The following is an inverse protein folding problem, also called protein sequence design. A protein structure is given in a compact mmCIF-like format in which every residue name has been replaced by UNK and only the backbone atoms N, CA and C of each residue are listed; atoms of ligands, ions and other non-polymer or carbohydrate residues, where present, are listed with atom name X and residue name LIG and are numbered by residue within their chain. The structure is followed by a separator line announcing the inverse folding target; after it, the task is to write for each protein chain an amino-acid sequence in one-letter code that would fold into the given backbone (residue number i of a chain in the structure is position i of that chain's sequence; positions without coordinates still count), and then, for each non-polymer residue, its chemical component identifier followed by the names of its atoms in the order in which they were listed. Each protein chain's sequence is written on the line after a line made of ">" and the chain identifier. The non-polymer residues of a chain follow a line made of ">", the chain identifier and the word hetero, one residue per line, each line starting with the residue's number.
data_IF_444708390497
#
_entry.id   IF_444708390497
#
_cell.length_a   1.000
_cell.length_b   1.000
_cell.length_c   1.000
_cell.angle_alpha   90.00
_cell.angle_beta   90.00
_cell.angle_gamma   90.00
#
_symmetry.space_group_name_H-M   'P 1'
#
loop_
_entity.id
_entity.type
_entity.pdbx_description
1 polymer ?
#
# COMPACT_ATOMS: atom_id res chain seq x y z
N UNK A 1 10.57 69.35 -44.48
CA UNK A 1 11.04 67.45 -44.80
C UNK A 1 10.41 66.47 -44.19
N UNK A 2 9.56 65.52 -44.60
CA UNK A 2 8.88 63.97 -44.42
C UNK A 2 8.99 63.87 -43.12
N UNK A 3 7.59 63.22 -43.08
CA UNK A 3 6.55 62.37 -41.82
C UNK A 3 7.58 60.72 -42.39
N UNK A 4 7.46 59.96 -41.72
CA UNK A 4 6.72 59.26 -39.99
C UNK A 4 7.17 58.21 -39.72
N UNK A 5 7.22 57.96 -38.49
CA UNK A 5 6.76 56.61 -37.75
C UNK A 5 6.87 54.94 -38.50
N UNK A 6 7.29 54.58 -37.62
CA UNK A 6 7.38 52.72 -37.55
C UNK A 6 8.17 51.94 -36.62
N UNK A 7 8.18 50.92 -35.72
CA UNK A 7 7.30 50.39 -35.54
C UNK A 7 7.17 49.86 -34.16
N UNK A 8 6.74 49.23 -33.50
CA UNK A 8 5.79 48.72 -32.51
C UNK A 8 6.11 47.18 -32.70
N UNK A 9 6.74 46.23 -32.63
CA UNK A 9 6.69 44.71 -33.24
C UNK A 9 6.77 44.28 -31.49
N UNK A 10 5.69 43.02 -31.12
CA UNK A 10 5.52 41.78 -30.99
C UNK A 10 6.48 41.22 -29.87
N UNK A 11 5.92 40.84 -28.87
CA UNK A 11 4.64 40.00 -28.69
C UNK A 11 4.53 38.53 -29.57
N UNK A 12 5.16 38.16 -29.08
CA UNK A 12 5.13 36.37 -29.72
C UNK A 12 6.84 35.84 -29.90
N UNK A 13 6.76 35.05 -28.95
CA UNK A 13 7.02 33.43 -29.39
C UNK A 13 8.67 33.70 -29.17
N UNK A 14 9.70 32.60 -28.06
CA UNK A 14 9.89 31.34 -27.74
C UNK A 14 9.97 31.14 -26.41
N UNK A 15 8.86 30.37 -25.98
CA UNK A 15 9.14 29.41 -25.13
C UNK A 15 9.45 28.34 -25.95
N UNK A 16 11.09 27.88 -25.70
CA UNK A 16 11.75 26.77 -26.32
C UNK A 16 12.72 26.13 -25.05
N UNK A 17 12.53 24.79 -24.62
CA UNK A 17 13.43 24.32 -23.95
C UNK A 17 13.76 24.33 -22.46
N UNK A 18 12.92 24.34 -21.64
CA UNK A 18 13.34 23.27 -20.22
C UNK A 18 13.18 22.13 -20.59
N UNK A 19 14.55 21.53 -20.99
CA UNK A 19 14.76 20.26 -21.15
C UNK A 19 15.88 19.55 -19.51
N UNK A 20 15.29 20.46 -18.37
CA UNK A 20 16.07 19.60 -17.18
C UNK A 20 15.97 17.79 -17.29
N UNK A 21 17.14 17.58 -17.46
CA UNK A 21 17.53 16.60 -17.38
C UNK A 21 16.90 15.91 -15.78
N UNK A 22 16.18 15.06 -16.24
CA UNK A 22 15.53 14.42 -14.61
C UNK A 22 16.86 13.69 -14.42
N UNK A 23 17.77 13.50 -13.42
CA UNK A 23 18.41 12.88 -13.07
C UNK A 23 17.76 11.54 -12.44
N UNK A 24 18.01 10.73 -12.98
CA UNK A 24 17.99 9.29 -12.52
C UNK A 24 17.93 9.15 -10.92
N UNK A 25 18.99 9.36 -10.32
CA UNK A 25 19.01 9.45 -8.95
C UNK A 25 18.03 10.41 -8.56
N UNK A 26 17.36 11.24 -9.14
CA UNK A 26 15.61 12.45 -8.89
C UNK A 26 14.28 11.43 -8.91
N UNK A 27 14.43 10.58 -9.96
CA UNK A 27 13.69 9.39 -10.40
C UNK A 27 13.50 8.27 -9.44
N UNK A 28 14.73 7.88 -8.97
CA UNK A 28 15.01 6.96 -7.88
C UNK A 28 14.48 7.10 -6.00
N UNK A 29 14.66 8.70 -6.32
CA UNK A 29 14.18 9.43 -5.11
C UNK A 29 12.05 9.54 -5.09
N UNK A 30 11.76 10.16 -6.07
CA UNK A 30 10.42 10.05 -6.45
C UNK A 30 9.71 8.26 -6.64
N UNK A 31 10.37 7.66 -6.90
CA UNK A 31 9.85 5.92 -6.49
C UNK A 31 9.77 5.67 -4.67
N UNK A 32 10.44 6.18 -3.78
CA UNK A 32 10.45 6.01 -2.71
C UNK A 32 8.93 6.16 -2.33
N UNK A 33 8.61 7.51 -1.86
CA UNK A 33 6.83 7.28 -1.71
C UNK A 33 6.14 6.37 -2.19
N UNK A 34 6.12 6.06 -3.45
CA UNK A 34 5.30 4.62 -3.99
C UNK A 34 5.34 3.69 -3.90
N UNK A 35 7.10 2.90 -3.27
CA UNK A 35 7.38 2.11 -3.26
C UNK A 35 7.00 1.55 -1.39
N UNK A 36 7.16 2.65 -0.73
CA UNK A 36 7.08 2.79 0.70
C UNK A 36 5.64 2.24 0.75
N UNK A 37 4.47 3.16 0.39
CA UNK A 37 2.85 3.02 0.31
C UNK A 37 2.96 1.33 -0.19
N UNK A 38 3.21 0.96 -0.98
CA UNK A 38 2.93 -0.22 -1.31
C UNK A 38 3.13 -1.29 -0.33
N UNK A 39 4.45 -1.14 0.33
CA UNK A 39 4.91 -2.60 0.65
C UNK A 39 4.33 -1.72 2.22
N UNK A 40 3.96 -0.89 2.33
CA UNK A 40 3.23 -0.52 3.29
C UNK A 40 1.73 -1.30 3.58
N UNK A 41 1.64 -2.03 2.36
CA UNK A 41 0.12 -2.36 2.66
C UNK A 41 0.50 -3.84 2.57
N UNK A 42 1.64 -4.48 2.37
CA UNK A 42 1.86 -5.88 2.64
C UNK A 42 2.48 -5.96 4.28
N UNK A 43 1.17 -5.71 5.21
CA UNK A 43 1.51 -6.10 6.57
C UNK A 43 1.17 -7.43 7.22
N UNK A 44 1.94 -7.72 8.23
CA UNK A 44 1.67 -9.34 8.64
C UNK A 44 0.44 -9.88 8.72
N UNK A 45 -0.72 -9.70 9.38
CA UNK A 45 -2.15 -9.66 9.12
C UNK A 45 -2.12 -10.05 7.60
N UNK A 46 -2.28 -9.60 6.33
CA UNK A 46 -2.27 -10.25 4.95
C UNK A 46 -1.56 -11.07 4.38
N UNK A 47 -0.39 -11.44 5.08
CA UNK A 47 0.51 -12.08 4.33
C UNK A 47 0.23 -13.32 5.36
N UNK A 48 -0.26 -13.51 6.65
CA UNK A 48 -1.27 -14.68 7.39
C UNK A 48 -2.35 -14.78 6.49
N UNK A 49 -2.84 -14.19 5.79
CA UNK A 49 -4.44 -14.63 5.03
C UNK A 49 -3.88 -15.38 3.90
N UNK A 50 -2.39 -14.32 3.24
CA UNK A 50 -2.10 -15.21 1.92
C UNK A 50 -1.66 -16.47 2.07
N UNK A 51 -0.80 -16.58 3.42
CA UNK A 51 -0.20 -18.58 3.46
C UNK A 51 -1.35 -19.35 4.27
N UNK A 52 -2.75 -18.79 4.97
CA UNK A 52 -3.62 -19.74 4.91
C UNK A 52 -4.56 -20.32 3.61
N UNK A 53 -4.79 -18.91 2.32
CA UNK A 53 -5.15 -19.17 1.45
C UNK A 53 -4.17 -20.36 0.55
N UNK A 54 -2.99 -20.03 0.48
CA UNK A 54 -2.17 -20.91 -0.74
C UNK A 54 -2.18 -22.31 0.76
N UNK A 55 -2.14 -22.69 1.46
CA UNK A 55 -2.15 -23.78 2.45
C UNK A 55 -3.52 -24.38 2.20
N UNK A 56 -4.70 -23.95 2.13
CA UNK A 56 -5.87 -24.68 2.33
C UNK A 56 -6.49 -25.24 1.01
N UNK A 57 -6.09 -24.05 -0.18
CA UNK A 57 -6.40 -23.95 -1.90
C UNK A 57 -5.62 -24.21 -2.48
N UNK A 58 -4.23 -24.21 -2.10
CA UNK A 58 -3.24 -23.94 -3.51
C UNK A 58 -3.05 -23.07 -3.67
N UNK A 59 -3.17 -23.01 -5.47
CA UNK A 59 -3.28 -22.06 -6.41
C UNK A 59 -4.34 -21.39 -6.75
N UNK A 60 -5.41 -21.73 -6.34
CA UNK A 60 -6.67 -21.77 -6.49
C UNK A 60 -7.25 -20.44 -6.67
N UNK A 61 -6.93 -19.62 -5.29
CA UNK A 61 -7.28 -18.03 -5.22
C UNK A 61 -6.38 -16.98 -5.67
N UNK A 62 -4.85 -17.69 -6.84
CA UNK A 62 -4.22 -17.06 -7.08
C UNK A 62 -4.85 -16.02 -8.23
N UNK A 63 -6.07 -16.44 -8.98
CA UNK A 63 -6.29 -15.71 -10.17
C UNK A 63 -7.11 -13.81 -9.32
N UNK A 64 -6.97 -13.54 -7.96
CA UNK A 64 -7.89 -13.00 -7.46
C UNK A 64 -6.69 -11.68 -7.25
N UNK A 65 -5.70 -12.23 -7.13
CA UNK A 65 -4.23 -11.07 -7.50
C UNK A 65 -4.64 -10.50 -8.67
N UNK A 66 -4.79 -11.02 -9.67
CA UNK A 66 -4.79 -10.57 -10.83
C UNK A 66 -5.45 -9.41 -11.02
N UNK A 67 -6.63 -9.19 -10.55
CA UNK A 67 -8.08 -8.34 -10.55
C UNK A 67 -7.57 -7.44 -9.50
N UNK A 68 -7.13 -8.06 -8.55
CA UNK A 68 -7.06 -6.84 -7.61
C UNK A 68 -6.13 -5.77 -7.23
N UNK A 69 -4.79 -6.13 -8.15
CA UNK A 69 -3.78 -5.35 -8.27
C UNK A 69 -4.28 -4.37 -9.20
N UNK A 70 -4.92 -4.22 -10.09
CA UNK A 70 -5.17 -3.04 -11.12
C UNK A 70 -6.27 -1.61 -10.21
N UNK A 71 -7.06 -2.85 -9.30
CA UNK A 71 -8.17 -2.07 -8.54
C UNK A 71 -7.55 -1.47 -7.54
N UNK A 72 -6.73 -2.01 -6.47
CA UNK A 72 -5.75 -1.15 -5.59
C UNK A 72 -4.83 -0.03 -5.81
N UNK A 73 -3.99 -0.02 -7.42
CA UNK A 73 -3.48 0.73 -8.08
C UNK A 73 -4.19 1.62 -8.53
N UNK A 74 -5.66 1.68 -8.92
CA UNK A 74 -6.25 3.06 -9.42
C UNK A 74 -6.65 3.57 -7.93
N UNK A 75 -6.88 2.54 -7.03
CA UNK A 75 -7.34 3.42 -5.91
C UNK A 75 -6.40 4.16 -5.06
N UNK A 76 -5.02 3.85 -4.89
CA UNK A 76 -3.93 4.52 -4.78
C UNK A 76 -3.38 5.80 -5.58
N UNK A 77 -3.71 5.64 -7.00
CA UNK A 77 -3.54 6.73 -7.63
C UNK A 77 -4.44 7.83 -7.29
N UNK A 78 -5.35 7.61 -7.45
CA UNK A 78 -6.76 8.51 -7.08
C UNK A 78 -6.20 9.06 -5.49
N UNK A 79 -5.90 8.53 -4.13
CA UNK A 79 -5.45 8.58 -2.65
C UNK A 79 -4.59 9.88 -3.24
N UNK A 80 -3.42 9.59 -3.96
CA UNK A 80 -1.89 10.07 -4.04
C UNK A 80 -2.52 11.45 -4.82
N UNK A 81 -3.02 11.35 -5.99
CA UNK A 81 -3.79 12.68 -6.87
C UNK A 81 -4.41 13.65 -5.81
N UNK A 82 -5.40 12.98 -5.11
CA UNK A 82 -5.81 13.16 -3.82
C UNK A 82 -5.57 14.44 -3.29
N UNK A 83 -4.60 13.59 -2.28
CA UNK A 83 -3.93 14.34 -1.51
C UNK A 83 -2.73 15.88 -2.15
N UNK A 84 -2.21 15.29 -3.54
CA UNK A 84 -1.35 15.91 -3.83
C UNK A 84 -1.75 17.61 -4.06
N UNK A 85 -3.23 17.32 -5.23
CA UNK A 85 -4.34 18.50 -5.33
C UNK A 85 -4.62 19.37 -3.87
N UNK A 86 -4.92 18.47 -2.76
CA UNK A 86 -5.97 19.21 -1.65
C UNK A 86 -4.86 19.88 -0.35
N UNK A 87 -3.67 18.99 -0.28
CA UNK A 87 -2.71 18.89 0.97
C UNK A 87 -3.45 18.26 2.08
N UNK A 88 -4.70 17.83 1.87
CA UNK A 88 -5.82 17.00 2.96
C UNK A 88 -6.12 15.84 2.68
N UNK A 89 -6.28 14.60 3.63
CA UNK A 89 -6.12 13.14 3.49
C UNK A 89 -7.79 13.01 3.20
N UNK A 90 -8.46 12.08 2.86
CA UNK A 90 -9.89 11.85 2.05
C UNK A 90 -10.86 12.16 3.49
N UNK A 91 -10.26 11.07 4.81
CA UNK A 91 -11.65 11.82 5.86
C UNK A 91 -11.66 13.23 5.71
N UNK A 92 -10.32 13.63 6.06
CA UNK A 92 -10.72 15.33 6.27
C UNK A 92 -11.35 16.15 5.14
N UNK A 93 -11.12 15.59 3.65
CA UNK A 93 -12.21 15.98 2.46
C UNK A 93 -13.87 15.74 3.02
N UNK A 94 -13.51 14.50 3.38
CA UNK A 94 -15.32 14.18 3.28
C UNK A 94 -15.86 15.00 4.36
N UNK A 95 -15.29 15.32 5.77
CA UNK A 95 -15.71 16.09 6.98
C UNK A 95 -15.93 17.62 6.24
N UNK A 96 -14.88 18.21 5.43
CA UNK A 96 -15.50 19.20 4.85
C UNK A 96 -16.39 19.39 3.87
N UNK A 97 -16.52 18.29 3.14
CA UNK A 97 -17.60 18.33 1.96
C UNK A 97 -18.95 18.11 2.45
N UNK A 98 -19.22 17.08 3.58
CA UNK A 98 -20.46 16.76 4.28
C UNK A 98 -20.74 17.24 5.39
N UNK A 99 -21.13 18.31 5.58
CA UNK A 99 -21.24 19.44 6.00
C UNK A 99 -22.46 18.78 7.62
N UNK A 100 -23.69 19.60 7.97
CA UNK A 100 -24.43 19.30 9.11
C UNK A 100 -24.98 17.86 8.79
N UNK A 101 -25.39 17.50 7.48
CA UNK A 101 -26.20 16.50 7.02
C UNK A 101 -25.62 14.99 6.90
N UNK A 102 -24.62 15.09 6.48
CA UNK A 102 -23.39 13.89 6.62
C UNK A 102 -22.96 13.41 8.16
N UNK A 103 -21.89 14.26 8.95
CA UNK A 103 -21.54 14.26 9.72
C UNK A 103 -21.25 13.21 10.52
N UNK A 104 -22.69 12.82 10.67
CA UNK A 104 -23.08 11.57 11.65
C UNK A 104 -22.46 10.24 11.13
N UNK A 105 -22.73 10.08 10.10
CA UNK A 105 -22.47 9.12 9.21
C UNK A 105 -20.76 8.99 8.34
N UNK A 106 -20.33 10.35 8.39
CA UNK A 106 -18.50 10.54 8.38
C UNK A 106 -18.43 10.49 9.19
N UNK A 107 -18.51 10.65 10.68
CA UNK A 107 -18.06 10.31 11.97
C UNK A 107 -18.51 8.78 12.31
N UNK A 108 -19.69 8.09 12.00
CA UNK A 108 -19.86 6.54 12.45
C UNK A 108 -18.69 5.53 11.16
N UNK A 109 -17.90 6.18 10.31
CA UNK A 109 -17.41 5.61 9.33
C UNK A 109 -15.84 5.80 9.74
N UNK A 110 -15.76 6.77 10.22
CA UNK A 110 -14.05 7.52 10.59
C UNK A 110 -13.83 6.65 12.13
N UNK A 111 -15.15 6.28 12.75
CA UNK A 111 -15.03 5.10 14.36
C UNK A 111 -14.78 3.99 13.11
N UNK A 112 -15.50 3.30 12.40
CA UNK A 112 -15.00 1.92 12.28
C UNK A 112 -14.00 1.78 11.78
N UNK A 113 -13.76 2.87 10.79
CA UNK A 113 -12.25 2.99 10.68
C UNK A 113 -11.22 2.44 11.73
N UNK A 114 -11.33 3.68 12.89
CA UNK A 114 -10.36 3.45 13.78
C UNK A 114 -10.58 2.12 14.25
N UNK A 115 -12.00 1.78 14.71
CA UNK A 115 -11.51 0.15 15.15
C UNK A 115 -11.07 -1.18 14.18
N UNK A 116 -11.08 -0.67 12.75
CA UNK A 116 -10.90 -1.72 12.13
C UNK A 116 -9.05 -1.52 12.05
N UNK A 117 -8.51 -0.39 12.10
CA UNK A 117 -6.83 0.09 11.84
C UNK A 117 -6.35 -0.68 13.24
N UNK A 118 -7.29 -0.27 14.72
CA UNK A 118 -6.72 -0.89 15.80
C UNK A 118 -6.28 -2.66 15.80
N UNK A 119 -7.60 -2.82 15.34
CA UNK A 119 -7.35 -4.39 15.02
C UNK A 119 -5.87 -4.96 14.36
N UNK A 120 -6.19 -4.45 13.31
CA UNK A 120 -4.92 -4.62 12.05
C UNK A 120 -3.86 -4.84 12.65
N UNK A 121 -3.07 -3.56 13.72
CA UNK A 121 -2.20 -3.36 14.49
C UNK A 121 -2.30 -4.34 16.03
N UNK A 122 -3.68 -4.98 16.72
CA UNK A 122 -3.27 -5.71 17.36
C UNK A 122 -2.77 -7.54 16.52
N UNK A 123 -3.59 -7.62 15.55
CA UNK A 123 -3.06 -8.75 14.40
C UNK A 123 -1.71 -8.87 14.33
N UNK A 124 -1.19 -8.21 13.85
CA UNK A 124 -0.13 -7.59 13.51
C UNK A 124 1.46 -7.63 14.46
N UNK A 125 1.04 -6.78 16.10
CA UNK A 125 1.80 -7.31 16.87
C UNK A 125 1.84 -8.96 17.28
N UNK A 126 0.76 -9.42 17.36
CA UNK A 126 0.72 -10.95 17.33
C UNK A 126 1.53 -11.73 15.88
N UNK A 127 1.12 -11.12 14.85
CA UNK A 127 2.17 -12.25 14.13
C UNK A 127 3.55 -11.79 13.97
N UNK A 128 3.90 -10.84 14.54
CA UNK A 128 5.54 -10.90 14.84
C UNK A 128 5.49 -11.12 15.90
N UNK A 129 5.22 -11.41 16.79
CA UNK A 129 5.52 -12.34 18.16
C UNK A 129 5.40 -13.91 18.27
N UNK A 130 4.39 -14.28 17.24
CA UNK A 130 4.13 -15.32 16.55
C UNK A 130 5.44 -16.08 15.47
N UNK A 131 5.90 -15.12 14.91
CA UNK A 131 6.89 -15.34 13.93
C UNK A 131 8.35 -15.04 15.17
N UNK A 132 8.28 -14.73 16.05
CA UNK A 132 9.31 -15.05 16.89
C UNK A 132 9.48 -16.09 17.48
N UNK A 133 8.24 -16.48 17.75
CA UNK A 133 8.14 -18.23 18.69
C UNK A 133 8.52 -19.34 17.97
N UNK A 134 7.98 -19.57 16.42
CA UNK A 134 8.81 -20.54 15.16
C UNK A 134 10.15 -20.18 15.44
N UNK A 135 10.94 -19.17 15.44
CA UNK A 135 12.49 -18.94 15.87
C UNK A 135 13.02 -19.69 17.05
N UNK A 136 11.97 -20.17 17.93
CA UNK A 136 11.97 -20.60 19.44
C UNK A 136 12.98 -19.31 19.75
N UNK A 137 12.46 -18.31 19.90
CA UNK A 137 13.11 -16.75 20.30
C UNK A 137 12.70 -16.64 21.56
N UNK A 138 11.13 -16.89 21.92
CA UNK A 138 10.44 -17.30 23.13
C UNK A 138 8.95 -16.82 22.81
N UNK A 139 8.20 -16.75 24.00
CA UNK A 139 6.60 -16.39 23.92
C UNK A 139 6.07 -15.26 22.98
N UNK A 140 5.45 -15.23 22.46
CA UNK A 140 4.70 -14.38 21.41
C UNK A 140 4.43 -13.21 22.32
N UNK A 141 3.61 -13.19 23.34
CA UNK A 141 2.93 -11.83 24.27
C UNK A 141 3.82 -10.87 24.44
N UNK A 142 5.41 -11.67 24.90
CA UNK A 142 6.40 -10.82 25.16
C UNK A 142 6.89 -9.82 24.01
N UNK A 143 7.19 -10.87 22.40
CA UNK A 143 7.39 -10.21 21.60
C UNK A 143 6.72 -8.95 21.09
N UNK A 144 5.29 -9.13 21.12
CA UNK A 144 4.07 -8.74 20.87
C UNK A 144 4.06 -6.91 21.32
N UNK A 145 4.39 -7.74 22.69
CA UNK A 145 4.52 -6.18 23.59
C UNK A 145 5.98 -5.63 23.29
N UNK A 146 6.73 -6.55 23.01
CA UNK A 146 7.78 -5.63 22.81
C UNK A 146 8.17 -4.66 21.28
N UNK A 147 7.60 -5.53 20.27
CA UNK A 147 7.62 -4.72 19.16
C UNK A 147 6.60 -3.64 19.29
N UNK A 148 5.60 -3.71 20.17
CA UNK A 148 4.63 -2.68 20.38
C UNK A 148 4.81 -1.62 20.65
N UNK A 149 5.77 -1.64 21.96
CA UNK A 149 6.31 -0.54 22.81
C UNK A 149 7.59 0.21 22.13
N UNK A 150 8.15 -0.72 21.26
CA UNK A 150 9.12 -0.16 20.55
C UNK A 150 8.68 0.66 18.97
N UNK A 151 7.63 0.34 18.27
CA UNK A 151 7.06 0.63 17.61
C UNK A 151 6.47 2.09 18.29
N UNK A 152 5.98 2.35 19.01
CA UNK A 152 5.11 3.53 19.72
C UNK A 152 6.42 4.40 20.05
N UNK A 153 7.94 4.00 20.53
CA UNK A 153 8.72 4.81 21.13
C UNK A 153 8.87 5.51 19.14
N UNK A 154 9.41 4.55 18.56
CA UNK A 154 10.16 5.21 17.04
C UNK A 154 9.35 6.10 16.62
N UNK A 155 7.40 5.96 16.60
CA UNK A 155 6.89 6.59 15.92
C UNK A 155 6.72 8.04 16.76
N UNK A 156 6.95 8.14 18.04
CA UNK A 156 6.64 9.69 19.05
C UNK A 156 8.18 10.08 19.19
N UNK A 157 9.46 9.79 19.02
CA UNK A 157 10.74 10.19 19.18
C UNK A 157 11.37 10.15 17.28
N UNK A 158 10.87 9.15 16.32
CA UNK A 158 11.68 9.29 15.19
C UNK A 158 11.22 10.38 14.30
N UNK A 159 12.11 10.67 13.37
CA UNK A 159 11.67 11.90 12.41
C UNK A 159 11.52 11.14 11.19
N UNK A 160 10.75 11.80 10.76
CA UNK A 160 10.12 11.83 9.52
C UNK A 160 11.08 10.36 8.21
N UNK A 161 12.28 11.56 8.11
CA UNK A 161 13.31 10.73 7.35
C UNK A 161 13.96 9.31 8.13
N UNK A 162 14.00 8.89 9.16
CA UNK A 162 14.39 8.04 9.70
C UNK A 162 13.31 6.85 9.93
N UNK A 163 12.15 7.09 9.93
CA UNK A 163 10.98 6.59 9.67
C UNK A 163 11.31 5.66 7.98
N UNK A 164 10.90 6.68 6.86
CA UNK A 164 10.86 6.26 5.71
C UNK A 164 12.23 5.59 5.34
N UNK A 165 13.52 5.35 5.84
CA UNK A 165 14.63 4.65 5.83
C UNK A 165 14.20 3.39 6.17
N UNK A 166 13.96 3.37 7.44
CA UNK A 166 13.50 1.98 8.07
C UNK A 166 12.37 1.27 6.83
N UNK A 167 11.01 1.90 6.43
CA UNK A 167 10.56 1.22 5.30
C UNK A 167 11.02 0.81 4.39
N UNK A 168 11.68 1.39 3.60
CA UNK A 168 12.68 1.60 2.47
C UNK A 168 13.63 -0.07 2.65
N UNK A 169 14.13 -0.37 3.54
CA UNK A 169 14.89 -1.04 4.11
C UNK A 169 14.32 -2.71 4.27
N UNK A 170 13.03 -2.41 5.11
CA UNK A 170 11.51 -3.11 5.01
C UNK A 170 11.33 -3.75 3.89
N UNK A 171 10.76 -2.97 2.98
CA UNK A 171 10.48 -3.01 1.50
C UNK A 171 11.23 -3.74 1.04
N UNK A 172 12.70 -3.62 1.13
CA UNK A 172 13.70 -4.67 0.51
C UNK A 172 13.72 -6.19 1.20
N UNK A 173 13.12 -6.54 1.97
CA UNK A 173 12.94 -8.00 2.72
C UNK A 173 11.91 -8.37 1.77
N UNK A 174 10.38 -7.84 1.28
CA UNK A 174 10.02 -8.32 0.25
C UNK A 174 10.75 -9.42 -0.89
N UNK A 175 12.14 -8.87 -1.19
CA UNK A 175 12.64 -9.69 -3.02
C UNK A 175 12.79 -11.06 -2.16
N UNK A 176 12.89 -11.07 -0.69
CA UNK A 176 13.10 -12.98 -0.28
C UNK A 176 11.60 -13.85 -0.80
N UNK A 177 10.55 -13.03 -1.03
CA UNK A 177 9.23 -13.68 -1.28
C UNK A 177 9.56 -14.43 -2.69
N UNK A 178 10.32 -13.24 -3.48
CA UNK A 178 10.26 -13.58 -5.15
C UNK A 178 11.76 -15.03 -5.07
N UNK A 179 12.46 -14.60 -4.17
CA UNK A 179 13.76 -16.23 -4.16
C UNK A 179 13.18 -17.11 -3.85
N UNK A 180 12.10 -17.14 -3.14
CA UNK A 180 11.10 -18.46 -2.54
C UNK A 180 10.56 -18.80 -3.40
N UNK A 181 9.55 -17.85 -4.36
CA UNK A 181 8.98 -18.20 -5.33
C UNK A 181 9.50 -18.95 -6.73
N UNK A 182 11.20 -18.72 -7.00
CA UNK A 182 11.50 -19.14 -8.11
C UNK A 182 12.64 -20.80 -7.45
N UNK A 183 12.81 -20.99 -5.99
CA UNK A 183 13.62 -22.09 -5.79
C UNK A 183 12.52 -22.80 -5.22
N UNK A 184 11.18 -22.36 -4.76
CA UNK A 184 9.89 -23.62 -4.19
C UNK A 184 9.64 -24.13 -5.90
N UNK A 185 9.07 -23.18 -6.77
CA UNK A 185 8.54 -23.34 -8.15
C UNK A 185 9.05 -24.19 -8.92
N UNK A 186 9.14 -25.30 -9.64
CA UNK A 186 8.95 -25.86 -10.67
C UNK A 186 8.18 -25.95 -12.03
N UNK A 187 7.21 -25.73 -11.69
CA UNK A 187 6.21 -25.65 -12.80
C UNK A 187 5.51 -24.08 -13.04
N UNK A 188 6.24 -23.59 -13.71
CA UNK A 188 5.72 -22.07 -14.35
C UNK A 188 4.24 -21.93 -15.06
N UNK A 189 3.83 -23.25 -15.64
CA UNK A 189 3.06 -23.36 -16.75
C UNK A 189 1.48 -23.26 -15.59
N UNK A 190 1.88 -23.99 -14.60
CA UNK A 190 0.48 -24.41 -13.89
C UNK A 190 0.47 -22.76 -12.69
N UNK A 191 1.33 -22.08 -12.53
CA UNK A 191 0.98 -20.96 -11.78
C UNK A 191 0.24 -20.30 -12.47
N UNK A 192 0.97 -19.66 -14.06
CA UNK A 192 0.24 -18.61 -15.33
C UNK A 192 -0.89 -18.95 -15.36
N UNK A 193 -1.58 -20.27 -15.23
CA UNK A 193 -2.98 -20.76 -15.80
C UNK A 193 -3.66 -20.70 -14.81
N UNK A 194 -3.35 -21.13 -13.28
CA UNK A 194 -3.98 -20.59 -12.42
C UNK A 194 -4.46 -19.05 -12.20
N UNK A 195 -3.07 -18.31 -12.42
CA UNK A 195 -3.39 -17.02 -12.24
C UNK A 195 -4.30 -16.03 -13.30
N UNK A 196 -4.74 -16.90 -14.39
CA UNK A 196 -5.43 -16.68 -15.34
C UNK A 196 -6.91 -17.16 -15.47
N UNK A 197 -6.60 -18.08 -15.08
CA UNK A 197 -8.50 -18.89 -15.25
C UNK A 197 -8.38 -19.11 -13.87
N UNK A 198 -10.19 -18.06 -13.62
CA UNK A 198 -10.70 -17.98 -12.04
C UNK A 198 -11.04 -19.43 -11.84
N UNK A 199 -10.79 -20.23 -10.64
CA UNK A 199 -11.65 -21.47 -10.41
C UNK A 199 -12.22 -20.84 -8.91
N UNK A 200 -13.40 -21.56 -9.56
CA UNK A 200 -14.47 -20.81 -7.91
C UNK A 200 -15.03 -22.30 -7.43
N UNK A 201 -15.19 -22.46 -6.53
CA UNK A 201 -15.64 -23.43 -5.27
C UNK A 201 -16.18 -22.75 -4.41
N UNK A 202 -18.14 -22.89 -4.53
CA UNK A 202 -18.76 -22.54 -3.77
C UNK A 202 -18.46 -23.28 -2.50
N UNK A 203 -17.56 -22.90 -1.34
CA UNK A 203 -17.59 -23.78 -0.19
C UNK A 203 -17.45 -22.17 0.36
N UNK A 204 -18.59 -22.40 1.77
CA UNK A 204 -18.37 -21.44 2.46
C UNK A 204 -16.58 -20.68 3.04
N UNK A 205 -15.86 -22.21 3.09
CA UNK A 205 -14.42 -21.81 3.79
C UNK A 205 -14.00 -21.26 2.22
N UNK A 206 -14.04 -21.16 0.95
CA UNK A 206 -13.09 -20.73 -0.29
C UNK A 206 -13.86 -19.08 -0.06
N UNK A 207 -15.27 -19.01 -0.23
CA UNK A 207 -15.85 -17.93 -0.02
C UNK A 207 -15.22 -16.74 1.07
N UNK A 208 -15.27 -17.35 2.06
CA UNK A 208 -15.07 -16.43 3.63
C UNK A 208 -13.43 -16.18 2.97
N UNK A 209 -12.81 -16.61 2.99
CA UNK A 209 -10.94 -16.56 2.35
C UNK A 209 -11.00 -15.73 1.43
N UNK A 210 -11.69 -15.96 0.32
CA UNK A 210 -11.61 -14.95 -0.67
C UNK A 210 -11.85 -13.23 -0.15
N UNK A 211 -13.26 -13.58 0.80
CA UNK A 211 -13.39 -12.06 1.29
C UNK A 211 -12.44 -11.56 2.40
N UNK A 212 -11.94 -12.31 2.78
CA UNK A 212 -10.73 -12.19 3.50
C UNK A 212 -9.69 -11.58 3.14
N UNK A 213 -9.31 -12.32 1.65
CA UNK A 213 -8.03 -12.00 0.91
C UNK A 213 -8.18 -10.09 -0.02
N UNK A 214 -9.70 -10.08 -0.60
CA UNK A 214 -10.23 -9.04 -0.85
C UNK A 214 -10.12 -7.92 0.01
N UNK A 215 -10.30 -8.25 1.86
CA UNK A 215 -10.74 -7.38 2.47
C UNK A 215 -9.20 -6.90 2.57
N UNK A 216 -8.34 -7.61 2.78
CA UNK A 216 -6.92 -7.20 3.66
C UNK A 216 -6.02 -6.37 2.24
N UNK A 217 -6.27 -6.42 0.93
CA UNK A 217 -5.91 -5.62 0.14
C UNK A 217 -6.51 -4.36 -0.02
N UNK A 218 -7.99 -4.43 0.47
CA UNK A 218 -8.94 -3.04 0.18
C UNK A 218 -8.66 -2.63 1.48
N UNK A 219 -7.57 -2.30 1.82
CA UNK A 219 -7.28 -1.64 3.16
C UNK A 219 -7.84 -0.26 3.61
N UNK A 220 -7.93 -0.08 4.56
CA UNK A 220 -9.07 1.67 4.65
C UNK A 220 -8.09 3.21 5.09
#
# INVERSE_FOLDING_TARGET
>A
MRKPSKARRDSGDEDESSHAHHSWRQSLGAIGPGLISGACDDDPSGIATYAQAGSRFGLSLLWSALFTFPIIAAIQEICDRTALATGSGIGELALKRFHRAGRWMVGAILLVLFIANTLNIAADLVAIGSGMNLQRAGPTWIWASLSGVGISMLIVRGSFDRIQQIFKVLAGTLIVYIVVLISVTHDWSTILHNAVIPHLELNKSYISLLVALLGTTISP
#
